data_IF_725581313893
#
_entry.id   IF_725581313893
#
_cell.length_a   1.000
_cell.length_b   1.000
_cell.length_c   1.000
_cell.angle_alpha   90.00
_cell.angle_beta   90.00
_cell.angle_gamma   90.00
#
_symmetry.space_group_name_H-M   'P 1'
#
loop_
_entity.id
_entity.type
_entity.pdbx_description
1 polymer ?
#
# COMPACT_ATOMS: atom_id res chain seq x y z
N UNK A 1 -4.18 -14.35 -0.02
CA UNK A 1 -3.08 -14.02 1.07
C UNK A 1 -3.13 -14.17 2.20
N UNK A 2 -2.10 -14.99 2.86
CA UNK A 2 -2.69 -16.07 3.99
C UNK A 2 -2.62 -14.30 5.33
N UNK A 3 -2.04 -13.40 5.00
CA UNK A 3 -1.88 -12.04 5.86
C UNK A 3 -3.40 -11.46 5.95
N UNK A 4 -4.29 -12.00 4.97
CA UNK A 4 -5.83 -11.64 5.30
C UNK A 4 -6.80 -12.76 5.78
N UNK A 5 -6.20 -13.19 5.70
CA UNK A 5 -6.84 -14.86 6.19
C UNK A 5 -7.37 -14.47 8.21
N UNK A 6 -8.15 -14.92 8.43
CA UNK A 6 -8.51 -14.94 10.14
C UNK A 6 -7.40 -15.44 11.18
N UNK A 7 -7.27 -16.64 10.35
CA UNK A 7 -6.05 -17.41 11.22
C UNK A 7 -5.05 -17.63 9.97
N UNK A 8 -3.67 -17.04 10.02
CA UNK A 8 -2.96 -17.29 8.77
C UNK A 8 -2.20 -19.03 8.95
N UNK A 9 -2.67 -19.66 7.54
CA UNK A 9 -2.39 -21.10 7.90
C UNK A 9 -2.06 -21.33 6.02
N UNK A 10 -1.27 -22.42 6.28
CA UNK A 10 -0.48 -22.89 5.27
C UNK A 10 -1.01 -23.93 4.08
N UNK A 11 -2.29 -24.57 4.48
CA UNK A 11 -2.65 -25.69 4.54
C UNK A 11 -3.60 -25.90 2.74
N UNK A 12 -3.67 -24.92 2.17
CA UNK A 12 -4.37 -24.05 1.17
C UNK A 12 -2.64 -24.61 0.54
N UNK A 13 -1.97 -24.13 0.67
CA UNK A 13 -0.55 -24.45 -0.38
C UNK A 13 -0.06 -25.72 -0.03
N UNK A 14 -0.25 -26.48 1.00
CA UNK A 14 -0.04 -28.06 0.87
C UNK A 14 -1.71 -28.42 0.01
N UNK A 15 -2.19 -28.71 0.24
CA UNK A 15 -3.19 -28.80 -0.65
C UNK A 15 -2.98 -28.77 -2.29
N UNK A 16 -2.50 -27.19 -2.63
CA UNK A 16 -2.15 -26.98 -4.08
C UNK A 16 -1.32 -27.92 -4.50
N UNK A 17 0.17 -28.11 -3.57
CA UNK A 17 1.15 -28.74 -4.21
C UNK A 17 1.03 -29.99 -3.95
N UNK A 18 0.47 -30.51 -3.09
CA UNK A 18 0.84 -32.20 -2.66
C UNK A 18 -0.71 -32.88 -3.43
N UNK A 19 -1.63 -32.36 -3.33
CA UNK A 19 -3.01 -32.64 -3.44
C UNK A 19 -3.61 -32.55 -4.44
N UNK A 20 -3.94 -31.26 -5.38
CA UNK A 20 -3.88 -30.67 -6.89
C UNK A 20 -2.92 -31.23 -7.88
N UNK A 21 -1.48 -30.94 -7.22
CA UNK A 21 -0.22 -30.83 -7.98
C UNK A 21 -0.30 -29.73 -9.24
N UNK A 22 -0.68 -28.28 -8.67
CA UNK A 22 -0.78 -27.07 -9.15
C UNK A 22 0.77 -26.69 -9.48
N UNK A 23 0.85 -26.12 -10.92
CA UNK A 23 2.07 -25.38 -11.04
C UNK A 23 2.02 -23.72 -10.43
N UNK A 24 3.11 -23.61 -9.58
CA UNK A 24 3.10 -22.25 -8.99
C UNK A 24 3.97 -21.20 -10.80
N UNK A 25 2.96 -20.51 -11.24
CA UNK A 25 2.90 -19.65 -12.22
C UNK A 25 3.56 -17.71 -12.32
N UNK A 26 3.30 -17.83 -10.87
CA UNK A 26 3.75 -16.51 -10.32
C UNK A 26 4.07 -16.16 -9.09
N UNK A 27 5.05 -15.67 -8.88
CA UNK A 27 5.49 -15.04 -7.39
C UNK A 27 5.77 -13.42 -7.36
N UNK A 28 4.39 -13.21 -6.39
CA UNK A 28 4.49 -11.55 -5.96
C UNK A 28 5.52 -11.33 -4.90
N UNK A 29 5.83 -10.20 -4.52
CA UNK A 29 6.22 -10.14 -3.18
C UNK A 29 5.78 -8.13 -2.83
N UNK A 30 4.95 -8.86 -1.68
CA UNK A 30 4.38 -7.37 -0.92
C UNK A 30 5.18 -7.07 0.39
N UNK A 31 4.71 -5.97 0.83
CA UNK A 31 5.80 -5.68 2.25
C UNK A 31 4.85 -5.43 3.39
N UNK A 32 5.04 -6.27 4.04
CA UNK A 32 3.93 -6.09 5.30
C UNK A 32 4.76 -5.75 6.67
N UNK A 33 3.97 -5.37 7.75
CA UNK A 33 4.65 -5.39 9.16
C UNK A 33 2.97 -6.22 10.05
N UNK A 34 3.63 -6.66 11.14
CA UNK A 34 2.32 -6.72 12.13
C UNK A 34 2.14 -5.04 13.55
N UNK A 35 0.93 -4.49 13.23
CA UNK A 35 0.88 -3.47 13.36
C UNK A 35 1.06 -3.71 15.37
N UNK A 36 1.30 -4.44 15.57
CA UNK A 36 1.73 -4.84 17.69
C UNK A 36 3.61 -4.40 17.52
N UNK A 37 3.87 -4.63 16.76
CA UNK A 37 5.09 -5.10 16.28
C UNK A 37 5.90 -3.65 15.49
N UNK A 38 5.67 -2.76 15.44
CA UNK A 38 5.86 -1.35 14.48
C UNK A 38 7.27 -1.30 14.95
N UNK A 39 8.20 -1.71 13.99
CA UNK A 39 9.72 -1.61 13.65
C UNK A 39 9.94 -0.09 13.97
N UNK A 40 11.27 0.68 14.26
CA UNK A 40 11.86 2.28 13.66
C UNK A 40 12.10 1.89 12.86
N UNK A 41 11.68 3.51 12.35
CA UNK A 41 11.35 3.96 10.40
C UNK A 41 13.21 3.72 10.57
N UNK A 42 13.82 3.81 9.47
CA UNK A 42 15.21 4.14 8.49
C UNK A 42 15.54 5.53 9.09
N UNK A 43 16.31 5.56 9.33
CA UNK A 43 17.41 7.13 9.34
C UNK A 43 16.62 7.69 7.72
N UNK A 44 16.80 7.34 6.86
CA UNK A 44 16.06 8.22 5.80
C UNK A 44 14.75 8.70 5.89
N UNK A 45 13.59 7.95 6.68
CA UNK A 45 12.45 7.93 6.86
C UNK A 45 12.05 8.95 7.90
N UNK A 46 13.21 8.63 8.29
CA UNK A 46 13.26 9.91 10.00
C UNK A 46 13.24 11.24 9.41
N UNK A 47 14.34 10.94 8.35
CA UNK A 47 15.01 12.44 7.76
C UNK A 47 13.78 13.14 7.28
N UNK A 48 13.01 12.98 6.52
CA UNK A 48 12.03 12.95 5.32
C UNK A 48 10.88 13.32 6.32
N UNK A 49 10.61 12.55 7.53
CA UNK A 49 9.50 13.27 8.66
C UNK A 49 10.41 14.80 9.18
N UNK A 50 10.88 15.23 9.43
CA UNK A 50 12.01 15.72 10.04
C UNK A 50 12.17 17.33 8.99
N UNK A 51 11.51 16.72 7.90
CA UNK A 51 12.45 17.84 6.46
C UNK A 51 10.69 18.07 6.06
N UNK A 52 9.55 17.14 6.52
CA UNK A 52 8.29 17.48 6.13
C UNK A 52 7.30 18.66 7.07
N UNK A 53 8.28 18.27 8.27
CA UNK A 53 7.48 18.87 9.64
C UNK A 53 7.90 20.82 9.46
N UNK A 54 9.40 20.75 8.80
CA UNK A 54 10.08 21.85 8.81
C UNK A 54 9.28 22.67 7.62
N UNK A 55 9.11 22.33 6.96
CA UNK A 55 8.43 22.64 5.52
C UNK A 55 6.68 22.89 5.27
N UNK A 56 5.76 22.55 6.68
CA UNK A 56 4.58 22.49 7.06
C UNK A 56 3.50 22.04 6.57
N UNK A 57 4.21 20.83 6.46
CA UNK A 57 3.27 19.61 6.06
C UNK A 57 1.98 19.30 6.79
N UNK A 58 1.00 19.20 6.60
CA UNK A 58 0.05 19.25 7.06
C UNK A 58 -1.07 17.74 6.36
N UNK A 59 -0.71 16.52 7.53
CA UNK A 59 -1.45 15.33 7.15
C UNK A 59 -2.81 14.89 7.88
N UNK A 60 -3.76 13.99 6.95
CA UNK A 60 -5.17 13.59 7.76
C UNK A 60 -6.00 12.80 6.99
N UNK A 61 -7.10 12.68 7.26
CA UNK A 61 -7.98 11.89 6.52
C UNK A 61 -8.99 12.68 5.68
N UNK A 62 -9.05 12.63 4.32
CA UNK A 62 -9.53 13.50 3.18
C UNK A 62 -11.16 13.13 3.02
N UNK A 63 -11.55 13.88 1.93
CA UNK A 63 -13.20 13.49 1.53
C UNK A 63 -12.18 13.73 -0.41
N UNK A 64 -11.25 14.91 -0.14
CA UNK A 64 -11.24 15.01 -1.94
C UNK A 64 -10.29 14.11 -2.52
N UNK A 65 -11.53 12.66 -3.09
CA UNK A 65 -10.14 11.70 -3.89
C UNK A 65 -10.06 12.28 -5.10
N UNK A 66 -10.75 13.33 -6.04
CA UNK A 66 -10.23 14.11 -6.60
C UNK A 66 -9.15 14.28 -7.03
N UNK A 67 -8.67 15.27 -6.30
CA UNK A 67 -7.13 15.83 -6.13
C UNK A 67 -6.02 14.30 -5.71
N UNK A 68 -6.32 13.62 -4.76
CA UNK A 68 -5.87 12.33 -4.71
C UNK A 68 -5.54 11.76 -6.04
N UNK A 69 -6.41 11.45 -7.17
CA UNK A 69 -6.49 10.86 -8.10
C UNK A 69 -6.16 11.92 -9.09
N UNK A 70 -6.06 13.00 -9.42
CA UNK A 70 -5.13 13.40 -10.28
C UNK A 70 -3.53 12.96 -10.14
N UNK A 71 -3.04 12.95 -8.99
CA UNK A 71 -1.88 13.22 -8.11
C UNK A 71 -1.25 11.95 -9.14
N UNK A 72 -2.35 10.66 -8.92
CA UNK A 72 -1.67 9.19 -8.76
C UNK A 72 -1.91 9.13 -10.75
N UNK A 73 -3.25 9.51 -11.62
CA UNK A 73 -2.61 9.19 -12.52
C UNK A 73 -1.40 10.32 -13.64
N UNK A 74 -1.54 11.45 -13.11
CA UNK A 74 -0.26 12.18 -13.30
C UNK A 74 0.90 11.67 -13.21
N UNK A 75 1.26 10.95 -12.23
CA UNK A 75 2.58 10.16 -11.63
C UNK A 75 2.29 8.87 -12.89
N UNK A 76 1.63 8.35 -13.15
CA UNK A 76 1.20 7.15 -13.93
C UNK A 76 1.38 7.31 -15.47
N UNK A 77 0.51 8.26 -16.04
CA UNK A 77 0.85 8.50 -16.72
C UNK A 77 2.44 8.98 -17.54
N UNK A 78 2.76 10.32 -16.57
CA UNK A 78 4.04 10.58 -16.79
C UNK A 78 5.39 9.87 -17.14
N UNK A 79 5.59 8.61 -16.09
CA UNK A 79 6.18 7.74 -15.62
C UNK A 79 5.75 6.31 -16.41
N UNK A 80 5.06 5.57 -16.88
CA UNK A 80 4.78 4.48 -16.87
C UNK A 80 3.40 4.75 -18.33
N UNK A 81 3.34 5.65 -18.85
CA UNK A 81 2.15 5.47 -19.94
C UNK A 81 0.88 5.07 -19.73
N UNK A 82 0.78 4.86 -18.70
CA UNK A 82 -0.39 3.97 -18.03
C UNK A 82 -1.73 4.84 -17.17
N UNK A 83 -2.69 4.30 -16.85
CA UNK A 83 -3.61 4.55 -15.87
C UNK A 83 -3.91 3.97 -14.76
N UNK A 84 -4.10 4.47 -13.47
CA UNK A 84 -4.86 3.67 -12.93
C UNK A 84 -5.72 2.88 -12.77
N UNK A 85 -5.99 1.82 -12.47
CA UNK A 85 -6.84 0.32 -12.51
C UNK A 85 -8.66 0.88 -12.26
N UNK A 86 -8.54 1.75 -11.49
CA UNK A 86 -10.22 2.13 -11.24
C UNK A 86 -9.72 3.57 -12.15
N UNK A 87 -10.98 4.05 -11.95
CA UNK A 87 -11.17 5.43 -12.56
C UNK A 87 -12.03 6.14 -11.68
N UNK A 88 -11.93 7.38 -11.46
CA UNK A 88 -12.37 8.08 -10.26
C UNK A 88 -13.78 7.51 -9.61
N UNK A 89 -14.57 7.37 -10.89
CA UNK A 89 -16.16 7.41 -10.45
C UNK A 89 -16.08 5.92 -10.26
N UNK A 90 -15.40 5.18 -10.50
CA UNK A 90 -15.44 3.71 -9.27
C UNK A 90 -14.79 4.04 -8.30
N UNK A 91 -13.89 4.69 -7.80
CA UNK A 91 -12.90 4.74 -6.18
C UNK A 91 -14.23 5.64 -5.88
N UNK A 92 -14.95 5.86 -6.09
CA UNK A 92 -16.29 7.29 -5.35
C UNK A 92 -17.00 6.25 -5.23
N UNK A 93 -17.72 4.80 -5.81
CA UNK A 93 -18.25 4.19 -5.91
C UNK A 93 -18.10 3.39 -5.12
N UNK A 94 -16.88 2.55 -4.90
CA UNK A 94 -16.66 1.72 -4.02
C UNK A 94 -16.51 2.11 -2.61
N UNK A 95 -15.64 3.62 -2.41
CA UNK A 95 -16.21 4.65 -1.21
C UNK A 95 -17.54 5.00 -0.43
N UNK A 96 -18.17 5.18 -1.61
CA UNK A 96 -19.64 5.31 -1.30
C UNK A 96 -20.56 4.34 -0.69
N UNK A 97 -19.80 2.82 -1.18
CA UNK A 97 -20.18 1.71 -0.73
C UNK A 97 -19.97 0.96 0.76
N UNK A 98 -18.61 1.68 0.83
CA UNK A 98 -17.71 1.26 1.87
C UNK A 98 -17.14 1.95 2.73
N UNK A 99 -17.75 3.18 3.21
CA UNK A 99 -17.40 4.64 3.96
C UNK A 99 -16.33 4.23 5.23
N UNK A 100 -16.20 3.42 5.92
CA UNK A 100 -15.83 2.78 7.10
C UNK A 100 -14.27 2.26 6.66
N UNK A 101 -14.53 1.22 5.34
CA UNK A 101 -13.28 0.04 4.73
C UNK A 101 -12.22 1.05 4.32
N UNK A 102 -12.79 2.21 3.24
CA UNK A 102 -12.02 2.91 2.19
C UNK A 102 -11.76 4.19 2.81
N UNK A 103 -10.55 4.66 3.08
CA UNK A 103 -10.28 5.82 3.69
C UNK A 103 -8.69 6.28 2.78
N UNK A 104 -8.85 7.37 2.61
CA UNK A 104 -8.57 8.45 2.07
C UNK A 104 -7.64 9.12 2.80
N UNK A 105 -6.18 9.53 3.19
CA UNK A 105 -5.21 10.26 3.66
C UNK A 105 -4.48 10.85 2.40
N UNK A 106 -4.52 12.50 2.79
CA UNK A 106 -3.47 13.29 1.98
C UNK A 106 -2.70 14.18 2.94
N UNK A 107 -1.52 14.31 2.10
CA UNK A 107 -0.24 15.25 2.67
C UNK A 107 -0.51 16.66 2.55
N UNK A 108 -1.03 17.87 2.31
CA UNK A 108 -0.58 18.94 2.20
C UNK A 108 -0.16 19.94 2.43
N UNK A 109 0.36 21.76 1.71
CA UNK A 109 0.76 22.37 2.15
C UNK A 109 -0.04 23.12 3.28
N UNK A 110 0.16 24.02 4.02
CA UNK A 110 -1.04 25.22 4.97
C UNK A 110 -2.15 25.74 3.94
N UNK A 111 -2.22 26.16 3.14
CA UNK A 111 -2.55 26.74 1.76
C UNK A 111 -3.55 25.56 0.93
N UNK A 112 -3.51 24.38 1.48
CA UNK A 112 -4.55 23.01 1.12
C UNK A 112 -3.79 22.52 0.09
N UNK A 113 -2.93 22.91 -0.93
CA UNK A 113 -2.37 22.21 -1.96
C UNK A 113 -2.17 20.54 -1.66
N UNK A 114 -2.42 19.54 -2.14
CA UNK A 114 -2.10 18.34 -1.76
C UNK A 114 -1.03 17.72 -2.82
N UNK A 115 -0.34 17.75 -1.97
CA UNK A 115 1.14 16.86 -2.16
C UNK A 115 1.21 15.88 -2.38
N UNK A 116 0.65 14.54 -1.61
CA UNK A 116 0.30 13.70 -2.10
C UNK A 116 -0.60 12.68 -1.36
N UNK A 117 -0.67 11.31 -1.15
CA UNK A 117 -1.45 10.57 -0.31
C UNK A 117 -1.47 8.89 -0.70
N UNK A 118 -2.53 8.59 -0.04
CA UNK A 118 -2.75 7.52 -0.25
C UNK A 118 -4.32 6.49 0.32
N UNK A 119 -4.88 5.90 -0.72
CA UNK A 119 -6.28 5.40 -0.19
C UNK A 119 -6.11 3.92 0.54
N UNK A 120 -6.55 3.92 1.16
CA UNK A 120 -6.42 2.76 1.88
C UNK A 120 -7.67 2.31 2.41
N UNK A 121 -7.53 0.54 1.90
CA UNK A 121 -8.88 -0.28 2.27
C UNK A 121 -8.28 -1.51 3.35
N UNK A 122 -9.52 -1.27 4.17
CA UNK A 122 -9.16 -1.84 5.30
C UNK A 122 -10.24 -3.01 5.48
N UNK A 123 -9.53 -4.28 5.88
CA UNK A 123 -10.57 -4.97 6.55
C UNK A 123 -10.07 -5.68 8.16
N UNK A 124 -10.57 -6.63 9.14
CA UNK A 124 -10.52 -6.74 9.76
C UNK A 124 -9.38 -6.99 10.49
N UNK A 125 -8.32 -7.72 9.69
CA UNK A 125 -6.59 -8.29 10.25
C UNK A 125 -6.02 -7.71 9.28
N UNK A 126 -6.18 -6.75 8.51
CA UNK A 126 -5.62 -5.71 7.23
C UNK A 126 -5.56 -4.37 6.93
N UNK A 127 -4.64 -3.29 6.99
CA UNK A 127 -4.79 -1.88 6.96
C UNK A 127 -3.91 -2.07 5.75
N UNK A 128 -4.38 -2.48 4.29
CA UNK A 128 -3.97 -2.16 3.16
C UNK A 128 -4.01 -0.99 2.05
N UNK A 129 -2.56 -0.71 1.95
CA UNK A 129 -2.63 0.52 1.06
C UNK A 129 -2.92 0.29 -0.73
N UNK A 130 -3.91 0.70 -0.86
CA UNK A 130 -4.59 0.16 -2.37
C UNK A 130 -3.85 1.12 -3.33
N UNK A 131 -3.53 2.48 -2.98
CA UNK A 131 -2.66 3.42 -3.88
C UNK A 131 -1.40 4.60 -2.93
N UNK A 132 -0.63 4.82 -3.48
CA UNK A 132 0.25 5.61 -2.89
C UNK A 132 0.75 6.47 -4.36
N UNK A 133 0.76 7.90 -3.52
CA UNK A 133 1.35 8.97 -4.84
C UNK A 133 1.81 9.98 -4.23
N UNK A 134 2.70 10.38 -4.44
CA UNK A 134 2.86 11.91 -4.38
C UNK A 134 3.17 12.73 -5.60
N UNK A 135 3.11 13.81 -5.74
CA UNK A 135 3.77 15.00 -6.57
C UNK A 135 5.41 15.40 -6.74
N UNK A 136 5.86 15.66 -7.76
CA UNK A 136 7.39 15.92 -7.63
C UNK A 136 8.03 16.82 -6.26
N UNK A 137 6.82 17.76 -6.24
CA UNK A 137 6.66 18.82 -4.80
C UNK A 137 6.75 18.12 -3.89
N UNK A 138 6.25 17.49 -3.44
CA UNK A 138 5.54 16.33 -2.30
C UNK A 138 6.98 15.33 -2.12
N UNK A 139 7.34 14.69 -3.16
CA UNK A 139 8.55 14.21 -3.04
C UNK A 139 9.79 14.52 -2.29
N UNK A 140 9.74 15.99 -2.82
CA UNK A 140 10.71 16.63 -2.43
C UNK A 140 10.86 17.17 -0.90
N UNK A 141 9.83 17.30 -0.70
CA UNK A 141 9.41 17.68 0.84
C UNK A 141 9.35 16.97 1.98
N UNK A 142 9.43 15.20 1.00
CA UNK A 142 9.12 14.50 2.10
C UNK A 142 7.57 14.40 2.89
N UNK A 143 6.85 14.20 1.90
CA UNK A 143 5.02 14.07 2.34
C UNK A 143 4.89 12.91 2.24
N UNK A 144 4.98 11.47 2.13
CA UNK A 144 4.76 10.08 2.45
C UNK A 144 5.53 9.98 3.27
N UNK A 145 6.68 10.70 3.72
CA UNK A 145 7.22 10.39 4.83
C UNK A 145 6.40 10.33 6.15
N UNK A 146 6.16 11.57 6.13
CA UNK A 146 5.40 11.76 7.25
C UNK A 146 3.84 11.66 7.40
N UNK A 147 3.04 11.59 6.01
CA UNK A 147 2.05 10.76 5.93
C UNK A 147 1.91 9.15 6.36
N UNK A 148 3.02 8.45 5.92
CA UNK A 148 2.59 7.36 7.09
C UNK A 148 3.48 7.19 8.44
N UNK A 149 4.39 8.26 8.71
CA UNK A 149 4.25 8.60 10.08
C UNK A 149 3.37 8.18 10.75
N UNK A 150 2.52 9.40 10.50
CA UNK A 150 0.82 9.55 11.24
C UNK A 150 0.16 8.81 10.82
N UNK A 151 -0.32 8.03 9.83
CA UNK A 151 -0.83 6.74 9.61
C UNK A 151 -0.29 5.44 10.63
N UNK A 152 0.36 5.42 10.39
CA UNK A 152 0.83 3.62 11.27
C UNK A 152 1.43 4.14 12.83
N UNK A 153 2.35 5.45 13.44
CA UNK A 153 2.12 5.49 14.56
C UNK A 153 1.07 6.23 15.28
N UNK A 154 0.09 7.49 14.61
CA UNK A 154 -1.21 7.69 15.39
C UNK A 154 -2.28 7.08 15.08
N UNK A 155 -2.69 6.90 13.62
CA UNK A 155 -4.15 6.38 13.19
C UNK A 155 -4.33 4.88 13.56
N UNK A 156 -3.15 4.01 13.40
CA UNK A 156 -3.22 2.44 13.26
C UNK A 156 -2.41 1.84 14.69
N UNK A 157 -2.28 2.70 15.48
CA UNK A 157 -1.25 2.52 16.57
C UNK A 157 -1.81 1.82 17.18
N UNK A 158 -1.05 0.26 17.83
CA UNK A 158 -1.66 -0.71 18.60
C UNK A 158 -2.98 -1.31 17.61
N UNK A 159 -3.63 -1.60 17.06
CA UNK A 159 -5.11 -1.99 16.13
C UNK A 159 -4.23 -3.88 15.86
N UNK A 160 -4.80 -4.19 16.44
CA UNK A 160 -4.57 -5.81 15.83
C UNK A 160 -4.42 -6.11 14.70
N UNK A 161 -3.45 -6.92 14.03
CA UNK A 161 -3.69 -7.25 12.59
C UNK A 161 -2.00 -6.89 11.94
N UNK A 162 -2.43 -6.41 10.42
CA UNK A 162 -1.08 -5.87 10.05
C UNK A 162 -1.08 -4.93 8.55
N UNK A 163 -0.46 -4.02 8.75
CA UNK A 163 -0.30 -2.91 7.68
C UNK A 163 0.18 -3.68 6.21
N UNK A 164 -0.09 -3.56 5.34
CA UNK A 164 0.74 -3.96 4.24
C UNK A 164 0.13 -3.02 3.05
N UNK A 165 1.83 -2.65 2.47
CA UNK A 165 2.02 -1.71 1.75
C UNK A 165 1.66 -2.19 0.63
N UNK A 166 1.68 -3.46 -0.17
CA UNK A 166 0.98 -3.80 -1.27
C UNK A 166 2.27 -4.39 -1.72
N UNK A 167 2.41 -5.09 -3.21
CA UNK A 167 3.40 -5.55 -4.10
C UNK A 167 4.11 -4.89 -4.62
N UNK A 168 5.70 -5.62 -5.03
CA UNK A 168 6.34 -4.12 -5.34
C UNK A 168 7.39 -5.26 -6.31
N UNK A 169 6.77 -6.09 -7.35
CA UNK A 169 6.41 -6.70 -8.11
C UNK A 169 6.08 -6.15 -9.63
N UNK A 170 6.62 -6.42 -10.87
CA UNK A 170 6.03 -6.08 -12.17
C UNK A 170 6.24 -7.30 -12.57
N UNK A 171 5.35 -7.31 -14.20
CA UNK A 171 6.08 -8.41 -15.20
C UNK A 171 5.57 -10.17 -14.41
N UNK A 172 4.51 -9.96 -13.67
CA UNK A 172 3.84 -11.63 -13.27
C UNK A 172 4.62 -11.79 -11.82
N UNK A 173 5.56 -10.70 -11.57
CA UNK A 173 6.25 -11.41 -10.33
C UNK A 173 8.16 -11.84 -10.79
N UNK A 174 8.42 -11.53 -12.29
CA UNK A 174 9.56 -11.90 -12.69
C UNK A 174 10.23 -10.24 -12.32
N UNK A 175 9.93 -9.31 -12.26
CA UNK A 175 10.92 -8.13 -12.05
C UNK A 175 10.49 -7.11 -10.89
N UNK A 176 11.58 -7.33 -9.92
CA UNK A 176 11.58 -6.93 -8.88
C UNK A 176 11.85 -5.15 -8.75
N UNK A 177 11.16 -4.38 -8.20
CA UNK A 177 11.02 -2.96 -8.28
C UNK A 177 11.62 -2.44 -7.02
N UNK A 178 13.05 -2.34 -7.02
CA UNK A 178 14.13 -2.69 -5.94
C UNK A 178 13.55 -0.74 -4.74
N UNK A 179 13.00 -0.13 -5.39
CA UNK A 179 12.80 1.00 -5.17
C UNK A 179 11.62 1.47 -4.35
N UNK A 180 11.04 0.76 -4.52
CA UNK A 180 9.69 0.24 -4.17
C UNK A 180 9.79 -0.35 -2.84
N UNK A 181 9.96 -1.60 -2.97
CA UNK A 181 10.37 -2.09 -1.55
C UNK A 181 11.25 -1.49 -0.77
N UNK A 182 12.19 -0.80 -1.12
CA UNK A 182 13.26 -0.22 -0.22
C UNK A 182 12.67 0.82 0.55
N UNK A 183 11.63 1.91 -0.28
CA UNK A 183 10.60 2.59 -0.03
C UNK A 183 9.54 1.93 1.49
N UNK A 184 9.49 0.95 1.14
CA UNK A 184 8.28 0.52 2.48
C UNK A 184 8.91 -0.53 3.44
N UNK A 185 10.39 -1.02 3.12
CA UNK A 185 11.32 -1.49 4.30
C UNK A 185 11.56 -0.64 5.06
N UNK A 186 11.66 0.47 4.76
CA UNK A 186 12.58 2.02 5.18
C UNK A 186 11.31 2.44 6.13
N UNK A 187 10.16 1.85 5.97
CA UNK A 187 8.74 1.96 7.55
C UNK A 187 8.33 0.51 8.38
N UNK A 188 9.44 -0.18 7.97
CA UNK A 188 9.29 -1.35 9.13
C UNK A 188 8.88 -2.85 7.55
N UNK A 189 8.59 -2.50 6.91
CA UNK A 189 7.37 -3.65 5.96
C UNK A 189 8.92 -4.51 5.79
N UNK A 190 8.07 -5.76 6.05
CA UNK A 190 9.09 -6.67 5.23
C UNK A 190 8.38 -7.89 4.42
N UNK A 191 8.93 -8.77 3.11
CA UNK A 191 8.63 -8.91 2.03
C UNK A 191 8.16 -10.42 2.68
N UNK A 192 6.07 -10.52 1.92
CA UNK A 192 6.26 -11.57 1.79
C UNK A 192 5.24 -11.38 0.96
N UNK A 193 5.21 -13.39 0.10
CA UNK A 193 5.55 -13.86 -1.51
C UNK A 193 3.81 -14.09 -1.68
N UNK A 194 3.47 -13.76 -2.43
CA UNK A 194 1.88 -13.45 -3.27
C UNK A 194 2.19 -14.85 -4.11
N UNK A 195 1.65 -16.26 -3.82
CA UNK A 195 1.74 -17.60 -5.11
C UNK A 195 0.95 -17.10 -6.19
N UNK A 196 1.01 -17.44 -7.24
CA UNK A 196 -0.23 -17.72 -8.23
C UNK A 196 -0.02 -19.21 -8.59
N UNK A 197 -1.33 -20.09 -8.45
CA UNK A 197 -0.83 -21.62 -8.95
C UNK A 197 -2.15 -21.51 -10.11
N UNK A 198 -1.64 -22.36 -10.70
CA UNK A 198 -2.53 -23.36 -11.70
C UNK A 198 -2.81 -24.74 -11.83
N UNK A 199 -4.02 -24.95 -11.88
CA UNK A 199 -4.12 -26.80 -11.67
C UNK A 199 -5.26 -26.72 -12.97
N UNK A 200 -5.35 -27.86 -13.22
CA UNK A 200 -6.17 -28.93 -14.52
C UNK A 200 -7.60 -29.15 -13.29
N UNK A 201 -8.41 -28.57 -13.28
CA UNK A 201 -9.66 -29.40 -12.76
C UNK A 201 -10.33 -30.69 -12.85
N UNK A 202 -9.98 -31.11 -14.36
CA UNK A 202 -10.11 -32.17 -14.39
C UNK A 202 -9.52 -33.49 -14.41
N UNK A 203 -8.41 -33.35 -13.62
CA UNK A 203 -7.49 -34.34 -13.14
C UNK A 203 -8.12 -34.92 -11.40
N UNK A 204 -9.29 -34.17 -11.12
CA UNK A 204 -9.51 -34.61 -9.04
C UNK A 204 -10.54 -35.93 -10.17
#
# INVERSE_FOLDING_TARGET
PYIYHRIPAEEDLYALTNICHAQLISRDISSSFSLHNVRKFTESRRSGIRKAIKNGILVGESQDLAAFWNILNNNLTTKYNTHPVHSLAELELLRSRFPKQIKLYLATTTDKEPLGGTLIYETPNVVHTQYISASPKGKAMGALDLLFDYIINNVYKGRDGYFDFGKSTEDGGTILNQQLIHQKEGFGGRGICYDTYKWNISVL
#
